data_IF_771135759092
#
_entry.id   IF_771135759092
#
_cell.length_a   1.000
_cell.length_b   1.000
_cell.length_c   1.000
_cell.angle_alpha   90.00
_cell.angle_beta   90.00
_cell.angle_gamma   90.00
#
_symmetry.space_group_name_H-M   'P 1'
#
loop_
_entity.id
_entity.type
_entity.pdbx_description
1 polymer ?
#
# COMPACT_ATOMS: atom_id res chain seq x y z
N UNK A 1 66.50 -56.34 24.77
CA UNK A 1 65.65 -54.94 25.71
C UNK A 1 64.92 -54.68 24.45
N UNK A 2 63.40 -54.18 25.47
CA UNK A 2 62.56 -53.46 24.97
C UNK A 2 61.75 -52.99 23.68
N UNK A 3 60.83 -52.89 23.23
CA UNK A 3 59.33 -53.48 23.47
C UNK A 3 58.31 -53.42 22.27
N UNK A 4 57.73 -54.29 22.58
CA UNK A 4 56.09 -54.38 21.78
C UNK A 4 55.40 -53.52 20.93
N UNK A 5 55.05 -52.59 19.84
CA UNK A 5 53.83 -52.79 19.72
C UNK A 5 53.03 -52.58 17.94
N UNK A 6 52.42 -53.62 17.67
CA UNK A 6 51.94 -53.21 15.96
C UNK A 6 50.23 -52.56 16.34
N UNK A 7 49.62 -51.98 15.38
CA UNK A 7 48.71 -52.21 14.63
C UNK A 7 49.08 -51.93 12.80
N UNK A 8 48.53 -52.62 12.15
CA UNK A 8 47.49 -53.39 11.76
C UNK A 8 46.53 -52.66 10.71
N UNK A 9 46.76 -52.74 9.75
CA UNK A 9 45.68 -52.94 8.08
C UNK A 9 46.18 -51.86 7.35
N UNK A 10 46.89 -52.83 5.86
CA UNK A 10 46.31 -52.91 5.08
C UNK A 10 45.46 -51.74 4.69
N UNK A 11 46.04 -50.46 3.85
CA UNK A 11 45.56 -51.11 2.85
C UNK A 11 44.54 -50.45 1.50
N UNK A 12 45.20 -49.96 0.03
CA UNK A 12 43.76 -49.88 -1.48
C UNK A 12 43.33 -48.46 -1.43
N UNK A 13 44.18 -48.11 -2.22
CA UNK A 13 44.13 -46.85 -3.09
C UNK A 13 43.14 -47.32 -4.18
N UNK A 14 42.15 -46.82 -4.35
CA UNK A 14 41.17 -46.81 -5.28
C UNK A 14 40.11 -45.41 -5.18
N UNK A 15 40.60 -44.32 -6.24
CA UNK A 15 40.22 -43.34 -6.60
C UNK A 15 39.14 -43.97 -7.58
N UNK A 16 37.75 -43.81 -7.76
CA UNK A 16 37.46 -42.77 -8.89
C UNK A 16 36.17 -42.15 -8.54
N UNK A 17 35.89 -41.18 -9.53
CA UNK A 17 34.63 -40.77 -10.18
C UNK A 17 33.85 -39.92 -9.07
N UNK A 18 33.47 -38.78 -9.62
CA UNK A 18 32.36 -38.00 -9.71
C UNK A 18 31.08 -38.26 -9.21
N UNK A 19 30.06 -37.79 -8.42
CA UNK A 19 28.75 -37.44 -8.10
C UNK A 19 28.59 -35.76 -7.51
N UNK A 20 29.27 -34.93 -8.50
CA UNK A 20 28.60 -33.80 -7.64
C UNK A 20 26.79 -33.43 -7.53
N UNK A 21 25.99 -34.14 -7.12
CA UNK A 21 24.44 -34.07 -7.09
C UNK A 21 23.63 -32.99 -7.65
N UNK A 22 24.01 -32.46 -8.24
CA UNK A 22 23.16 -31.15 -9.09
C UNK A 22 21.74 -31.27 -8.60
N UNK A 23 21.48 -30.97 -7.47
CA UNK A 23 19.78 -31.10 -7.16
C UNK A 23 19.55 -30.08 -8.03
N UNK A 24 18.76 -30.32 -9.17
CA UNK A 24 18.03 -29.22 -10.17
C UNK A 24 16.39 -28.81 -9.25
N UNK A 25 16.81 -27.65 -8.32
CA UNK A 25 15.47 -27.69 -7.82
C UNK A 25 15.16 -26.85 -8.83
N UNK A 26 14.02 -27.41 -9.47
CA UNK A 26 12.41 -26.92 -10.38
C UNK A 26 12.25 -25.75 -9.25
N UNK A 27 12.76 -24.58 -9.42
CA UNK A 27 12.04 -23.22 -9.25
C UNK A 27 10.51 -24.03 -9.50
N UNK A 28 9.96 -24.35 -9.17
CA UNK A 28 8.01 -24.22 -9.31
C UNK A 28 7.91 -22.83 -8.89
N UNK A 29 7.33 -21.96 -10.09
CA UNK A 29 6.65 -20.43 -10.10
C UNK A 29 5.29 -21.08 -9.32
N UNK A 30 5.40 -20.92 -7.75
CA UNK A 30 4.08 -21.30 -6.86
C UNK A 30 3.17 -20.20 -7.44
N UNK A 31 2.16 -20.58 -7.58
CA UNK A 31 0.77 -19.82 -7.89
C UNK A 31 0.34 -19.89 -6.54
N UNK A 32 0.71 -18.70 -5.82
CA UNK A 32 0.07 -18.50 -4.32
C UNK A 32 -1.14 -18.26 -4.52
N UNK A 33 -2.16 -19.51 -3.78
CA UNK A 33 -3.38 -19.27 -3.59
C UNK A 33 -3.99 -18.42 -2.36
N UNK A 34 -5.27 -17.83 -2.37
CA UNK A 34 -5.77 -16.89 -1.96
C UNK A 34 -5.40 -17.24 -0.47
N UNK A 35 -5.36 -17.95 0.22
CA UNK A 35 -5.12 -18.32 1.18
C UNK A 35 -3.87 -17.89 1.99
N UNK A 36 -2.73 -18.81 0.53
CA UNK A 36 -1.48 -18.12 1.47
C UNK A 36 -1.27 -16.38 1.67
N UNK A 37 -2.20 -15.82 -0.05
CA UNK A 37 -1.71 -14.38 0.23
C UNK A 37 -2.45 -13.54 1.91
N UNK A 38 -3.41 -14.17 2.14
CA UNK A 38 -4.17 -13.82 3.33
C UNK A 38 -3.03 -14.19 4.89
N UNK A 39 -2.13 -15.84 4.47
CA UNK A 39 -1.44 -15.95 5.53
C UNK A 39 -0.69 -14.85 5.72
N UNK A 40 0.37 -14.23 4.52
CA UNK A 40 1.51 -13.39 4.37
C UNK A 40 0.71 -12.21 5.16
N UNK A 41 -0.07 -11.75 4.28
CA UNK A 41 -1.07 -10.49 5.12
C UNK A 41 -1.05 -10.48 6.79
N UNK A 42 -1.52 -11.17 7.05
CA UNK A 42 -1.82 -11.55 8.66
C UNK A 42 -0.07 -11.83 8.99
N UNK A 43 0.78 -11.90 8.30
CA UNK A 43 2.29 -12.08 9.36
C UNK A 43 3.08 -11.02 8.97
N UNK A 44 2.90 -10.25 7.81
CA UNK A 44 3.54 -8.96 7.30
C UNK A 44 3.05 -7.83 6.93
N UNK A 45 1.54 -8.01 6.26
CA UNK A 45 1.13 -6.66 5.36
C UNK A 45 0.29 -6.20 6.88
N UNK A 46 -0.36 -6.59 7.26
CA UNK A 46 -1.33 -5.73 8.34
C UNK A 46 -0.20 -5.13 9.43
N UNK A 47 0.66 -5.26 9.42
CA UNK A 47 1.64 -4.05 10.34
C UNK A 47 2.11 -2.94 9.72
N UNK A 48 2.34 -3.24 8.27
CA UNK A 48 2.60 -2.32 6.88
C UNK A 48 1.72 -1.18 6.86
N UNK A 49 0.84 -1.75 7.00
CA UNK A 49 -0.74 -1.31 6.88
C UNK A 49 -1.07 -1.36 5.67
N UNK A 50 -1.06 -2.87 4.73
CA UNK A 50 -1.30 -2.73 3.59
C UNK A 50 -3.34 -3.48 4.18
N UNK A 51 -3.96 -3.34 2.69
CA UNK A 51 -4.93 -3.97 2.64
C UNK A 51 -5.16 -5.03 2.74
N UNK A 52 -6.23 -5.73 3.47
CA UNK A 52 -6.32 -7.35 3.07
C UNK A 52 -6.50 -7.50 1.82
N UNK A 53 -5.71 -8.83 1.14
CA UNK A 53 -6.34 -9.41 -0.13
C UNK A 53 -7.16 -9.41 -1.00
N UNK A 54 -8.28 -9.71 0.16
CA UNK A 54 -9.85 -9.84 -0.58
C UNK A 54 -10.74 -8.38 -0.34
N UNK A 55 -9.98 -7.24 0.02
CA UNK A 55 -10.59 -6.07 -0.15
C UNK A 55 -11.16 -5.23 -1.66
N UNK A 56 -12.00 -5.66 -1.94
CA UNK A 56 -12.59 -4.93 -3.01
C UNK A 56 -12.70 -3.63 -3.20
N UNK A 57 -12.03 -2.93 -4.40
CA UNK A 57 -12.19 -1.60 -4.91
C UNK A 57 -13.28 -1.01 -4.29
N UNK A 58 -13.84 0.05 -3.24
CA UNK A 58 -15.19 0.43 -3.05
C UNK A 58 -14.92 1.78 -2.70
N UNK A 59 -16.14 1.95 -2.13
CA UNK A 59 -16.03 3.67 -1.44
C UNK A 59 -15.40 3.54 -0.21
N UNK A 60 -14.37 4.14 -0.29
CA UNK A 60 -13.72 4.00 1.23
C UNK A 60 -14.24 4.75 2.39
N UNK A 61 -14.36 5.90 2.16
CA UNK A 61 -15.11 6.84 2.82
C UNK A 61 -16.05 6.50 3.32
N UNK A 62 -17.28 5.93 2.81
CA UNK A 62 -18.57 5.13 3.26
C UNK A 62 -18.08 4.20 3.61
N UNK A 63 -17.14 3.34 3.44
CA UNK A 63 -16.97 1.62 4.33
C UNK A 63 -16.67 2.45 5.93
N UNK A 64 -15.64 3.63 5.60
CA UNK A 64 -14.51 3.82 7.34
C UNK A 64 -15.95 4.52 7.73
N UNK A 65 -17.68 5.16 7.31
CA UNK A 65 -18.52 5.74 8.03
C UNK A 65 -17.90 7.07 7.93
N UNK A 66 -16.98 7.80 7.40
CA UNK A 66 -16.35 8.93 7.23
C UNK A 66 -16.99 9.37 5.70
N UNK A 67 -18.04 9.48 5.29
CA UNK A 67 -18.32 9.96 4.02
C UNK A 67 -19.32 11.41 4.35
N UNK A 68 -19.01 12.58 4.20
CA UNK A 68 -20.01 13.39 3.76
C UNK A 68 -20.94 13.10 2.91
N UNK A 69 -22.23 13.97 3.03
CA UNK A 69 -23.30 13.37 2.32
C UNK A 69 -23.32 14.51 1.08
N UNK A 70 -22.50 15.57 1.01
CA UNK A 70 -21.99 17.05 -0.21
C UNK A 70 -21.04 16.32 -1.02
N UNK A 71 -20.01 15.01 -0.49
CA UNK A 71 -19.25 14.65 -1.39
C UNK A 71 -19.68 13.33 -2.45
N UNK A 72 -19.74 13.43 -3.80
CA UNK A 72 -19.74 12.23 -4.87
C UNK A 72 -18.67 11.67 -4.73
N UNK A 73 -19.43 10.57 -4.88
CA UNK A 73 -18.36 8.93 -5.17
C UNK A 73 -17.99 8.92 -6.83
N UNK A 74 -17.43 8.67 -7.57
CA UNK A 74 -16.58 8.55 -8.71
C UNK A 74 -16.48 7.60 -9.29
N UNK A 75 -16.08 6.41 -8.39
CA UNK A 75 -15.36 4.97 -8.50
C UNK A 75 -14.44 4.90 -8.03
N UNK A 76 -13.67 3.57 -8.17
CA UNK A 76 -12.75 3.24 -7.35
C UNK A 76 -11.94 2.62 -8.50
N UNK A 77 -10.38 2.70 -9.17
CA UNK A 77 -9.75 1.98 -9.53
C UNK A 77 -8.59 1.24 -9.13
N UNK A 78 -8.33 0.18 -9.40
CA UNK A 78 -7.52 -0.84 -8.80
C UNK A 78 -6.65 -0.84 -10.29
N UNK A 79 -5.13 -0.88 -9.86
CA UNK A 79 -4.11 -1.18 -10.72
C UNK A 79 -3.39 -2.69 -10.09
N UNK A 80 -3.96 -3.86 -10.81
CA UNK A 80 -3.10 -4.90 -10.85
C UNK A 80 -1.57 -5.29 -11.31
N UNK A 81 -1.38 -4.39 -12.59
CA UNK A 81 0.46 -4.73 -12.74
C UNK A 81 1.46 -3.30 -12.38
N UNK A 82 0.85 -2.71 -11.37
CA UNK A 82 2.02 -2.19 -10.47
C UNK A 82 2.01 -2.97 -9.73
N UNK A 83 3.71 -3.32 -9.33
CA UNK A 83 4.22 -4.15 -8.42
C UNK A 83 3.55 -3.44 -6.92
N UNK A 84 3.32 -2.40 -6.46
CA UNK A 84 2.50 -2.06 -5.49
C UNK A 84 1.01 -2.36 -5.01
N UNK A 85 0.53 -2.47 -6.48
CA UNK A 85 -0.82 -3.16 -6.45
C UNK A 85 -1.81 -1.69 -6.10
N UNK A 86 -1.87 -0.69 -5.90
CA UNK A 86 -2.60 0.05 -5.26
C UNK A 86 -4.52 0.40 -6.39
N UNK A 87 -5.27 0.47 -4.94
CA UNK A 87 -6.43 0.84 -5.20
C UNK A 87 -6.67 2.51 -4.95
N UNK A 88 -7.34 3.27 -5.71
CA UNK A 88 -7.83 4.97 -5.72
C UNK A 88 -9.46 4.86 -5.52
N UNK A 89 -10.10 5.03 -4.44
CA UNK A 89 -11.55 5.71 -4.97
C UNK A 89 -11.58 7.65 -5.17
N UNK A 90 -12.18 7.80 -5.98
CA UNK A 90 -12.19 9.13 -6.59
C UNK A 90 -13.42 9.93 -6.21
N UNK A 91 -13.34 10.61 -5.56
CA UNK A 91 -14.24 11.69 -5.08
C UNK A 91 -14.70 13.32 -5.36
N UNK A 92 -15.79 13.72 -6.15
CA UNK A 92 -15.90 15.26 -5.73
C UNK A 92 -16.67 16.16 -5.10
N UNK A 93 -15.96 16.96 -4.99
CA UNK A 93 -16.82 17.80 -3.82
C UNK A 93 -16.75 19.34 -4.61
N UNK A 94 -17.95 19.84 -4.89
CA UNK A 94 -18.34 21.14 -5.80
C UNK A 94 -17.53 22.18 -4.46
N UNK A 95 -16.79 23.26 -5.15
CA UNK A 95 -16.57 24.56 -4.30
C UNK A 95 -16.92 25.61 -3.41
N UNK A 96 -18.40 25.37 -3.61
CA UNK A 96 -19.01 25.69 -2.78
C UNK A 96 -19.16 25.39 -1.48
N UNK A 97 -18.75 23.60 -1.47
CA UNK A 97 -18.22 22.98 -0.20
C UNK A 97 -16.60 22.57 0.05
N UNK A 98 -15.94 23.30 -0.55
CA UNK A 98 -14.49 22.79 -0.84
C UNK A 98 -14.02 23.42 0.85
N UNK A 99 -14.28 24.69 1.65
CA UNK A 99 -13.86 25.01 2.65
C UNK A 99 -14.09 24.24 4.00
N UNK A 100 -15.35 23.98 3.77
CA UNK A 100 -16.02 22.51 4.33
C UNK A 100 -15.41 21.13 4.65
N UNK A 101 -14.81 20.76 3.36
CA UNK A 101 -13.87 19.64 3.45
C UNK A 101 -12.51 19.90 3.76
N UNK A 102 -11.87 20.60 3.52
CA UNK A 102 -10.96 20.91 4.05
C UNK A 102 -11.06 20.80 5.40
N UNK A 103 -11.66 21.58 5.90
CA UNK A 103 -11.90 21.43 7.70
C UNK A 103 -12.11 20.42 7.85
N UNK A 104 -13.35 19.16 7.67
CA UNK A 104 -13.52 17.95 7.74
C UNK A 104 -12.27 17.45 7.55
N UNK A 105 -11.35 17.46 6.30
CA UNK A 105 -10.44 16.49 6.33
C UNK A 105 -9.48 16.91 7.41
N UNK A 106 -9.15 17.88 8.03
CA UNK A 106 -8.42 18.32 9.37
C UNK A 106 -8.89 17.95 10.30
N UNK A 107 -9.80 17.93 10.79
CA UNK A 107 -11.01 17.52 12.07
C UNK A 107 -10.96 15.92 11.90
N UNK A 108 -11.38 15.39 11.03
CA UNK A 108 -11.67 14.00 10.66
C UNK A 108 -10.14 13.09 10.81
N UNK A 109 -9.09 13.75 9.98
CA UNK A 109 -8.25 12.34 9.48
C UNK A 109 -6.84 13.35 10.28
N UNK A 110 -6.25 14.95 10.88
CA UNK A 110 -5.66 15.43 10.93
C UNK A 110 -4.53 15.84 9.99
N UNK A 111 -5.82 16.05 8.55
CA UNK A 111 -4.80 16.75 7.04
C UNK A 111 -4.56 18.24 7.48
N UNK A 112 -3.68 18.35 7.15
CA UNK A 112 -3.02 19.49 7.01
C UNK A 112 -4.06 20.62 6.17
N UNK A 113 -4.00 22.05 6.21
CA UNK A 113 -4.78 22.74 5.00
C UNK A 113 -3.86 22.66 3.72
N UNK A 114 -4.69 22.89 3.10
CA UNK A 114 -4.06 22.76 1.29
C UNK A 114 -3.24 24.09 1.49
N UNK A 115 -2.25 24.08 0.22
CA UNK A 115 -1.65 24.90 -0.08
C UNK A 115 -1.50 25.33 -1.59
N UNK A 116 -1.61 26.60 -2.34
CA UNK A 116 -1.19 26.78 -3.50
C UNK A 116 0.15 26.96 -4.10
N UNK A 117 -0.02 25.37 -4.65
CA UNK A 117 1.33 25.18 -5.19
C UNK A 117 1.35 24.51 -6.84
N UNK A 118 2.47 25.15 -7.18
CA UNK A 118 2.40 25.19 -8.60
C UNK A 118 1.48 26.05 -9.22
N UNK A 119 0.02 25.40 -9.50
CA UNK A 119 -1.19 25.71 -10.25
C UNK A 119 -2.01 25.68 -9.59
N UNK A 120 -2.31 25.30 -8.05
CA UNK A 120 -3.10 24.99 -7.51
C UNK A 120 -3.32 24.73 -6.32
N UNK A 121 -4.62 24.47 -5.47
CA UNK A 121 -4.90 24.17 -4.47
C UNK A 121 -4.71 22.88 -3.97
N UNK A 122 -3.56 22.14 -3.21
CA UNK A 122 -3.35 20.59 -2.76
C UNK A 122 -2.52 20.67 -1.35
N UNK A 123 -2.42 19.40 -0.71
CA UNK A 123 -2.39 19.23 0.46
C UNK A 123 -0.48 19.28 0.12
N UNK A 124 0.70 19.50 0.83
CA UNK A 124 1.39 18.90 0.45
C UNK A 124 2.28 17.56 0.47
N UNK A 125 2.58 17.11 -0.39
CA UNK A 125 3.01 15.68 -0.12
C UNK A 125 1.89 14.66 0.18
N UNK A 126 2.34 13.59 -0.06
CA UNK A 126 1.79 12.80 0.35
C UNK A 126 0.78 12.81 1.53
N UNK A 127 0.04 12.43 2.21
CA UNK A 127 -0.93 12.46 3.95
C UNK A 127 -1.63 10.99 4.03
N UNK A 128 -0.94 10.51 4.80
CA UNK A 128 -1.03 9.06 5.29
C UNK A 128 -1.99 8.76 6.76
N UNK A 129 -3.00 8.44 6.53
CA UNK A 129 -3.92 8.17 8.11
C UNK A 129 -4.11 6.51 8.52
N UNK A 130 -4.39 6.09 9.41
CA UNK A 130 -4.70 4.96 10.47
C UNK A 130 -5.35 5.27 11.02
N UNK A 131 -6.52 4.26 10.92
CA UNK A 131 -7.55 4.32 12.09
C UNK A 131 -6.68 3.27 13.79
N UNK A 132 -5.89 3.77 14.02
CA UNK A 132 -4.98 2.65 15.53
C UNK A 132 -4.23 2.17 14.51
N UNK A 133 -3.29 1.29 15.73
CA UNK A 133 -2.15 0.48 14.75
C UNK A 133 -3.44 -0.64 14.24
N UNK A 134 -1.88 -0.76 13.23
CA UNK A 134 -2.26 -2.32 12.91
C UNK A 134 -3.66 -1.96 11.61
N UNK A 135 -4.11 -1.00 11.72
CA UNK A 135 -5.34 -0.66 10.54
C UNK A 135 -4.44 -0.36 9.42
N UNK A 136 -5.42 -0.64 8.35
CA UNK A 136 -4.96 0.14 6.66
C UNK A 136 -4.65 1.69 6.75
N UNK A 137 -3.16 1.50 5.70
CA UNK A 137 -2.74 3.40 5.53
C UNK A 137 -3.43 3.24 4.46
N UNK A 138 -4.15 4.81 4.98
CA UNK A 138 -4.56 5.24 4.24
C UNK A 138 -4.44 6.31 3.09
N UNK A 139 -3.85 7.02 1.86
CA UNK A 139 -3.40 7.90 1.50
C UNK A 139 -4.40 8.97 1.16
N UNK A 140 -4.65 9.95 1.99
CA UNK A 140 -5.71 11.03 1.46
C UNK A 140 -5.33 12.18 0.85
N UNK A 141 -5.90 12.52 -0.12
CA UNK A 141 -4.97 14.12 -1.12
C UNK A 141 -6.39 14.77 -1.40
N UNK A 142 -6.59 15.76 -1.25
CA UNK A 142 -7.76 16.72 -2.13
C UNK A 142 -7.09 17.80 -2.72
N UNK A 143 -7.81 18.34 -3.79
CA UNK A 143 -6.52 19.57 -4.50
C UNK A 143 -7.98 19.82 -5.59
N UNK A 144 -7.21 20.67 -6.57
CA UNK A 144 -7.80 21.34 -8.07
C UNK A 144 -6.57 22.24 -8.54
N UNK A 145 -6.79 22.07 -9.66
CA UNK A 145 -5.64 22.82 -10.74
C UNK A 145 -6.34 24.02 -11.09
N UNK A 146 -6.22 25.49 -10.80
CA UNK A 146 -6.73 26.57 -11.20
C UNK A 146 -5.70 27.41 -11.08
N UNK A 147 -6.31 29.05 -11.42
CA UNK A 147 -5.63 30.16 -10.73
C UNK A 147 -5.90 30.43 -9.58
N UNK A 148 -4.82 31.16 -8.84
CA UNK A 148 -4.79 31.28 -7.39
C UNK A 148 -5.64 32.26 -7.08
N UNK A 149 -7.45 31.69 -7.14
CA UNK A 149 -8.67 32.12 -6.47
C UNK A 149 -8.32 31.82 -4.88
N UNK A 150 -8.20 32.97 -4.44
CA UNK A 150 -8.33 32.59 -2.82
C UNK A 150 -9.22 31.60 -1.87
N UNK A 151 -8.78 31.45 -0.65
CA UNK A 151 -10.13 30.16 -0.37
C UNK A 151 -11.66 30.99 0.05
N UNK A 152 -11.70 32.24 0.07
CA UNK A 152 -12.60 32.75 0.32
C UNK A 152 -13.65 32.70 -0.50
N UNK A 153 -13.48 32.27 -2.17
CA UNK A 153 -13.91 32.50 -3.38
C UNK A 153 -14.09 31.08 -3.65
N UNK A 154 -13.57 30.28 -3.28
CA UNK A 154 -13.80 28.52 -3.56
C UNK A 154 -14.81 28.30 -4.04
N UNK A 155 -16.09 28.65 -3.66
CA UNK A 155 -17.53 28.47 -4.32
C UNK A 155 -17.62 28.55 -5.96
N UNK A 156 -16.13 29.41 -6.47
CA UNK A 156 -16.56 30.05 -7.65
C UNK A 156 -15.54 28.76 -8.11
N UNK A 157 -15.02 27.59 -7.72
CA UNK A 157 -14.18 26.92 -8.62
C UNK A 157 -15.36 25.49 -8.97
N UNK A 158 -15.26 24.98 -9.76
CA UNK A 158 -16.51 24.51 -10.06
C UNK A 158 -16.44 23.16 -9.45
N UNK A 159 -15.12 22.65 -9.00
CA UNK A 159 -14.90 21.24 -8.28
C UNK A 159 -13.59 20.77 -7.58
N UNK A 160 -13.53 20.70 -6.04
CA UNK A 160 -12.18 20.04 -5.61
C UNK A 160 -12.47 18.41 -6.04
N UNK A 161 -11.17 17.91 -6.21
CA UNK A 161 -11.15 16.34 -6.40
C UNK A 161 -10.55 15.96 -4.96
N UNK A 162 -11.08 14.74 -4.86
CA UNK A 162 -10.15 14.21 -3.28
C UNK A 162 -10.16 12.78 -3.92
N UNK A 163 -8.80 12.42 -3.13
CA UNK A 163 -8.46 10.70 -3.93
C UNK A 163 -8.19 10.09 -2.22
N UNK A 164 -8.75 8.65 -1.92
CA UNK A 164 -8.53 7.62 -1.44
C UNK A 164 -7.66 6.68 -1.32
N UNK A 165 -6.46 6.35 -1.21
CA UNK A 165 -5.62 5.31 -1.94
C UNK A 165 -5.08 4.39 -0.68
N UNK A 166 -5.65 3.25 -1.23
CA UNK A 166 -4.48 2.29 -0.05
C UNK A 166 -3.77 1.13 -1.26
N UNK A 167 -2.60 0.76 -0.24
CA UNK A 167 -1.94 -0.11 -1.22
C UNK A 167 -2.06 -1.72 -0.58
N UNK A 168 -2.35 -2.86 -1.50
CA UNK A 168 -2.12 -4.35 -1.32
C UNK A 168 -0.68 -5.25 -1.41
N UNK A 169 0.48 -4.25 -1.31
CA UNK A 169 1.43 -5.10 -1.69
C UNK A 169 2.79 -4.20 -1.32
N UNK A 170 3.97 -4.10 -0.80
CA UNK A 170 4.81 -3.37 -0.20
C UNK A 170 5.61 -3.77 -1.42
N UNK A 171 6.55 -2.29 -1.95
CA UNK A 171 7.54 -1.65 -2.56
C UNK A 171 8.53 -3.18 -1.96
#
# INVERSE_FOLDING_TARGET
MNVILRPAWLAWVVLPLCLLALAAGKASAQTSTPGDALADWVANGRALGLVRPDTPCQDFLKTLGKKPDYVEYLGCEQDDDSYIQPMEARYRVSGAFAAEMEAYLGQTFGMPPLEYICCGWANRGPFFWRDGSGSVSYEISMGVETLRIPRSQWQEIPSFSVRVGVIRKSP
#
